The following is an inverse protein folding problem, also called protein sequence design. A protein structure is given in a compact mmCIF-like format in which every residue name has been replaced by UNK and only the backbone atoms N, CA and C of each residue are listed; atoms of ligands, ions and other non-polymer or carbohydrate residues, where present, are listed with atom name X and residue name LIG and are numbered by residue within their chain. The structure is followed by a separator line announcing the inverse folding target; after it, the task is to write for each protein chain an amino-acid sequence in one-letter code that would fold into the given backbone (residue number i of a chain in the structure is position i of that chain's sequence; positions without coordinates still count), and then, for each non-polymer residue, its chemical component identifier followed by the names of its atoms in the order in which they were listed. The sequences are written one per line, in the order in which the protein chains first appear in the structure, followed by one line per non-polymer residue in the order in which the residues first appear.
data_IF_076576767602
#
_entry.id   IF_076576767602
#
_cell.length_a   1.000
_cell.length_b   1.000
_cell.length_c   1.000
_cell.angle_alpha   90.00
_cell.angle_beta   90.00
_cell.angle_gamma   90.00
#
_symmetry.space_group_name_H-M   'P 1'
#
loop_
_entity.id
_entity.type
_entity.pdbx_description
1 polymer ?
#
# COMPACT_ATOMS: atom_id res chain seq x y z
N UNK A 1 -13.74 -5.11 1.57
CA UNK A 1 -12.83 -5.61 2.49
C UNK A 1 -11.76 -4.31 2.32
N UNK A 2 -11.79 -4.09 3.72
CA UNK A 2 -11.32 -2.71 3.84
C UNK A 2 -10.21 -2.73 4.71
N UNK A 3 -8.93 -1.95 3.75
CA UNK A 3 -7.47 -2.17 4.54
C UNK A 3 -7.74 -0.96 5.68
N UNK A 4 -7.29 -1.81 7.23
CA UNK A 4 -7.32 -1.40 8.13
C UNK A 4 -6.11 -0.52 8.37
N UNK A 5 -5.22 -1.11 8.36
CA UNK A 5 -3.98 -0.96 8.27
C UNK A 5 -2.64 -0.75 7.16
N UNK A 6 -1.94 0.32 6.36
CA UNK A 6 -1.03 0.67 5.68
C UNK A 6 0.12 0.23 6.07
N UNK A 7 1.51 -0.24 5.32
CA UNK A 7 2.85 -0.52 5.45
C UNK A 7 3.09 -0.04 4.10
N UNK A 8 4.58 1.16 4.29
CA UNK A 8 4.69 1.08 3.00
C UNK A 8 6.04 1.26 3.57
N UNK A 9 7.14 -0.09 2.24
CA UNK A 9 8.43 0.21 2.28
C UNK A 9 9.10 0.77 1.46
N UNK A 10 10.29 1.57 1.98
CA UNK A 10 11.01 2.24 1.11
C UNK A 10 12.21 1.56 -0.03
N UNK A 11 11.98 2.34 -0.56
CA UNK A 11 13.18 1.78 -1.63
C UNK A 11 14.11 2.67 -2.34
N UNK A 12 15.38 3.07 -3.05
CA UNK A 12 15.59 4.51 -3.50
C UNK A 12 14.55 5.27 -4.37
N UNK A 13 13.96 4.74 -5.12
CA UNK A 13 13.27 5.82 -5.96
C UNK A 13 11.59 4.80 -6.35
N UNK A 14 11.79 3.56 -5.60
CA UNK A 14 10.26 3.12 -5.46
C UNK A 14 9.79 2.25 -4.22
N UNK A 15 8.49 1.86 -4.28
CA UNK A 15 7.97 1.70 -2.96
C UNK A 15 6.93 0.97 -2.88
N UNK A 16 6.99 -0.14 -2.31
CA UNK A 16 6.01 -1.52 -1.82
C UNK A 16 4.59 -0.85 -0.92
N UNK A 17 3.71 -1.11 -1.61
CA UNK A 17 2.61 -1.08 -0.19
C UNK A 17 1.78 -2.01 0.19
N UNK A 18 1.90 -2.17 1.27
CA UNK A 18 1.29 -3.38 2.14
C UNK A 18 -0.25 -2.59 2.92
N UNK A 19 -1.26 -3.77 2.81
CA UNK A 19 -2.24 -3.51 3.75
C UNK A 19 -2.42 -5.04 4.66
N UNK A 20 -2.99 -4.29 5.21
CA UNK A 20 -3.78 -5.74 6.56
C UNK A 20 -5.13 -4.91 6.65
N UNK A 21 -6.27 -6.26 6.01
CA UNK A 21 -7.36 -6.16 6.18
C UNK A 21 -7.95 -6.36 7.62
N UNK A 22 -9.49 -6.32 7.15
CA UNK A 22 -10.21 -6.65 8.16
C UNK A 22 -10.42 -8.11 9.52
N UNK A 23 -9.71 -8.86 8.21
CA UNK A 23 -9.86 -10.19 8.87
C UNK A 23 -7.93 -10.29 9.34
N UNK A 24 -7.31 -9.34 9.74
CA UNK A 24 -6.20 -9.26 9.82
C UNK A 24 -5.05 -10.04 9.30
N UNK A 25 -5.33 -10.09 7.67
CA UNK A 25 -4.31 -10.92 7.40
C UNK A 25 -3.89 -9.75 5.95
N UNK A 26 -2.29 -10.12 6.34
CA UNK A 26 -0.98 -8.66 5.33
C UNK A 26 -1.39 -9.32 3.92
N UNK A 27 -2.05 -8.14 2.66
CA UNK A 27 -2.31 -8.03 1.62
C UNK A 27 -1.09 -6.96 0.92
N UNK A 28 -0.63 -7.74 -0.39
CA UNK A 28 0.29 -7.07 -1.34
C UNK A 28 -0.54 -6.08 -1.73
N UNK A 29 -0.82 -4.69 -1.49
CA UNK A 29 -1.65 -3.39 -2.77
C UNK A 29 -0.86 -3.56 -3.70
N UNK A 30 0.35 -2.69 -3.81
CA UNK A 30 1.24 -2.46 -4.66
C UNK A 30 2.61 -2.86 -4.75
N UNK A 31 3.39 -4.36 -5.40
CA UNK A 31 4.57 -4.77 -5.12
C UNK A 31 5.58 -3.47 -5.49
N UNK A 32 5.44 -2.20 -6.45
CA UNK A 32 6.12 -1.26 -7.40
C UNK A 32 5.13 -0.08 -7.73
N UNK A 33 5.90 0.66 -6.39
CA UNK A 33 5.29 2.25 -6.67
C UNK A 33 6.05 3.05 -6.85
N UNK A 34 6.32 3.97 -8.10
CA UNK A 34 7.39 4.92 -8.42
C UNK A 34 6.87 6.38 -7.16
N UNK A 35 8.21 6.92 -6.67
CA UNK A 35 8.36 7.79 -5.52
C UNK A 35 6.68 9.01 -5.96
N UNK A 36 6.77 9.16 -7.21
CA UNK A 36 5.83 10.57 -8.12
C UNK A 36 4.46 10.05 -7.74
N UNK A 37 4.08 8.88 -7.07
CA UNK A 37 3.20 7.95 -7.84
C UNK A 37 2.46 7.35 -6.49
N UNK A 38 3.28 7.40 -4.99
CA UNK A 38 2.65 7.19 -3.63
C UNK A 38 1.04 7.52 -3.18
N UNK A 39 1.45 9.18 -3.43
CA UNK A 39 0.11 10.14 -2.76
C UNK A 39 -1.11 9.05 -3.40
N UNK A 40 -1.21 9.03 -5.17
CA UNK A 40 -2.20 8.89 -5.73
C UNK A 40 -2.71 7.41 -5.32
N UNK A 41 -1.21 6.06 -5.28
CA UNK A 41 -1.72 4.91 -4.82
C UNK A 41 -2.46 4.88 -3.38
N UNK A 42 -1.82 5.83 -2.27
CA UNK A 42 -2.85 5.64 -1.22
C UNK A 42 -4.28 6.28 -1.46
N UNK A 43 -4.30 7.09 -2.20
CA UNK A 43 -5.77 7.67 -2.57
C UNK A 43 -6.72 6.73 -3.27
N UNK A 44 -6.11 5.35 -3.25
CA UNK A 44 -6.91 4.44 -4.43
C UNK A 44 -6.59 3.12 -3.83
N UNK A 45 -7.20 3.14 -1.94
CA UNK A 45 -6.97 2.33 -1.08
C UNK A 45 -8.46 1.71 -1.07
N UNK A 46 -8.47 0.53 -1.49
CA UNK A 46 -9.85 0.11 -0.92
C UNK A 46 -10.42 0.50 0.22
N UNK A 47 -11.78 1.05 0.57
CA UNK A 47 -12.22 1.29 1.34
C UNK A 47 -13.38 0.17 1.95
#
# INVERSE_FOLDING_TARGET
MAIVCVGVDLAKNAFAIHGVDDDSKAVSVQARVARAQVLAALGHLPS
#
